data_IF_431281109079
#
_entry.id   IF_431281109079
#
_cell.length_a   1.000
_cell.length_b   1.000
_cell.length_c   1.000
_cell.angle_alpha   90.00
_cell.angle_beta   90.00
_cell.angle_gamma   90.00
#
_symmetry.space_group_name_H-M   'P 1'
#
loop_
_entity.id
_entity.type
_entity.pdbx_description
1 polymer ?
#
# COMPACT_ATOMS: atom_id res chain seq x y z
N UNK A 1 5.31 -7.95 12.34
CA UNK A 1 4.68 -6.63 12.19
C UNK A 1 4.90 -5.98 10.86
N UNK A 2 4.33 -5.48 9.99
CA UNK A 2 4.29 -5.29 8.54
C UNK A 2 3.71 -3.67 8.37
N UNK A 3 4.27 -2.72 7.78
CA UNK A 3 3.48 -1.50 7.20
C UNK A 3 4.46 -1.28 6.14
N UNK A 4 3.17 -0.54 5.52
CA UNK A 4 3.85 0.00 4.20
C UNK A 4 2.90 1.36 3.78
N UNK A 5 3.46 1.78 2.97
CA UNK A 5 2.82 3.26 2.09
C UNK A 5 3.40 2.99 0.55
N UNK A 6 1.76 3.09 0.00
CA UNK A 6 1.68 3.30 -1.22
C UNK A 6 1.72 4.92 -2.02
N UNK A 7 2.07 5.59 -2.64
CA UNK A 7 2.18 7.36 -2.98
C UNK A 7 2.42 7.70 -4.57
N UNK A 8 1.96 8.78 -4.33
CA UNK A 8 1.72 9.12 -5.68
C UNK A 8 2.53 10.95 -6.01
N UNK A 9 3.49 11.65 -6.55
CA UNK A 9 3.68 12.76 -6.70
C UNK A 9 2.56 13.50 -7.53
N UNK A 10 1.97 14.11 -7.23
CA UNK A 10 1.04 15.16 -8.19
C UNK A 10 1.69 15.82 -9.24
N UNK A 11 2.73 16.93 -9.17
CA UNK A 11 3.73 17.15 -9.53
C UNK A 11 4.15 16.86 -10.76
N UNK A 12 4.90 16.04 -10.38
CA UNK A 12 5.97 14.85 -11.33
C UNK A 12 5.45 13.51 -12.02
N UNK A 13 4.01 12.99 -11.32
CA UNK A 13 3.68 12.17 -11.76
C UNK A 13 4.24 10.81 -11.31
N UNK A 14 5.27 10.91 -10.46
CA UNK A 14 5.93 9.73 -9.87
C UNK A 14 4.73 8.87 -8.84
N UNK A 15 5.43 7.68 -9.17
CA UNK A 15 4.45 6.33 -8.08
C UNK A 15 5.66 5.66 -7.34
N UNK A 16 5.41 5.41 -6.04
CA UNK A 16 6.49 5.17 -5.33
C UNK A 16 5.63 3.94 -3.57
N UNK A 17 6.53 3.37 -3.00
CA UNK A 17 6.09 2.23 -2.44
C UNK A 17 7.52 2.34 -0.88
N UNK A 18 6.87 2.65 0.01
CA UNK A 18 8.15 2.02 0.99
C UNK A 18 7.34 1.24 2.27
N UNK A 19 8.15 0.12 2.66
CA UNK A 19 7.58 -0.87 3.59
C UNK A 19 8.56 -1.42 4.41
N UNK A 20 8.22 -1.45 5.70
CA UNK A 20 9.02 -2.47 6.41
C UNK A 20 8.23 -3.86 7.01
N UNK A 21 9.18 -4.45 7.02
CA UNK A 21 8.78 -6.18 8.07
C UNK A 21 9.35 -6.77 8.66
N UNK A 22 9.23 -7.61 9.60
CA UNK A 22 10.14 -8.88 10.38
C UNK A 22 10.14 -9.49 9.28
N UNK A 23 9.15 -9.73 8.43
CA UNK A 23 9.43 -10.79 7.07
C UNK A 23 10.67 -10.96 6.56
N UNK A 24 11.43 -11.43 6.33
CA UNK A 24 12.87 -11.70 4.88
C UNK A 24 12.33 -11.27 3.74
N UNK A 25 13.18 -10.51 3.33
CA UNK A 25 13.29 -10.04 1.49
C UNK A 25 11.27 -9.68 1.30
N UNK A 26 11.08 -8.80 2.49
CA UNK A 26 9.59 -8.34 1.75
C UNK A 26 9.65 -7.33 0.61
N UNK A 27 10.80 -6.74 0.33
CA UNK A 27 11.26 -5.55 -0.59
C UNK A 27 11.03 -6.03 -2.19
N UNK A 28 11.07 -7.75 -2.09
CA UNK A 28 10.66 -8.96 -3.23
C UNK A 28 9.88 -9.63 -3.97
N UNK A 29 8.45 -9.04 -2.95
CA UNK A 29 7.44 -9.51 -2.41
C UNK A 29 6.11 -9.11 -2.35
N UNK A 30 6.58 -7.67 -1.69
CA UNK A 30 5.02 -6.76 -1.62
C UNK A 30 5.12 -5.66 -2.31
N UNK A 31 6.36 -4.89 -2.40
CA UNK A 31 5.91 -3.80 -3.80
C UNK A 31 6.03 -3.98 -4.79
N UNK A 32 5.25 -3.36 -5.97
CA UNK A 32 4.68 -3.36 -6.93
C UNK A 32 4.56 -2.20 -7.91
N UNK A 33 5.41 -1.17 -8.47
CA UNK A 33 5.26 -0.13 -9.58
C UNK A 33 5.84 -0.26 -11.29
N UNK A 34 4.81 0.60 -11.56
CA UNK A 34 4.56 0.56 -12.88
C UNK A 34 4.72 1.70 -13.67
N UNK A 35 5.47 2.28 -13.65
CA UNK A 35 5.76 3.50 -14.21
C UNK A 35 4.71 4.29 -14.79
N UNK A 36 3.72 6.13 -14.43
CA UNK A 36 2.31 5.77 -15.06
C UNK A 36 1.36 5.15 -15.17
N UNK A 37 1.11 4.17 -14.67
CA UNK A 37 0.51 3.18 -14.64
C UNK A 37 -0.06 3.58 -12.43
N UNK A 38 1.11 2.74 -11.91
CA UNK A 38 0.21 2.96 -10.27
C UNK A 38 1.21 1.63 -9.74
N UNK A 39 0.87 1.89 -8.25
CA UNK A 39 1.92 2.07 -7.45
C UNK A 39 0.87 0.43 -6.26
N UNK A 40 1.33 -0.63 -6.23
CA UNK A 40 0.25 -1.75 -5.45
C UNK A 40 1.19 -2.43 -4.53
N UNK A 41 0.88 -2.22 -3.12
CA UNK A 41 1.58 -3.39 -1.99
C UNK A 41 0.48 -4.57 -1.56
N UNK A 42 1.07 -5.42 -1.74
CA UNK A 42 0.30 -6.75 -0.99
C UNK A 42 1.19 -7.01 0.23
N UNK A 43 0.20 -7.48 1.49
CA UNK A 43 1.08 -7.80 2.63
C UNK A 43 -0.16 -8.55 3.19
N UNK A 44 0.01 -8.83 4.59
CA UNK A 44 -1.16 -10.25 5.29
C UNK A 44 -1.21 -11.55 4.36
N UNK A 45 0.20 -12.51 4.81
CA UNK A 45 0.19 -13.62 3.93
C UNK A 45 0.15 -13.57 2.87
N UNK A 46 0.94 -12.89 2.18
CA UNK A 46 1.13 -12.25 0.98
C UNK A 46 0.86 -13.39 -0.24
N UNK A 47 -0.26 -12.55 -1.25
CA UNK A 47 0.41 -13.70 -2.39
C UNK A 47 0.74 -12.43 -3.36
N UNK A 48 2.46 -12.49 -4.08
CA UNK A 48 2.75 -11.65 -4.84
C UNK A 48 2.43 -11.43 -5.84
N UNK A 49 1.76 -12.34 -6.36
CA UNK A 49 0.74 -12.71 -8.05
C UNK A 49 0.07 -10.98 -7.85
N UNK A 50 -1.35 -11.23 -6.61
CA UNK A 50 -1.77 -9.62 -6.69
C UNK A 50 -1.04 -8.28 -7.19
N UNK A 51 -0.02 -8.30 -7.02
CA UNK A 51 0.82 -6.79 -7.33
C UNK A 51 0.46 -6.88 -9.23
N UNK A 52 1.02 -7.48 -9.95
CA UNK A 52 1.22 -7.21 -11.11
C UNK A 52 -0.36 -7.46 -11.91
N UNK A 53 -1.15 -8.66 -11.32
CA UNK A 53 -2.29 -8.82 -11.85
C UNK A 53 -3.27 -7.33 -11.47
N UNK A 54 -3.37 -6.65 -10.61
CA UNK A 54 -4.00 -5.50 -9.95
C UNK A 54 -3.49 -4.43 -10.88
N UNK A 55 -2.04 -4.03 -11.13
CA UNK A 55 -1.53 -3.59 -12.59
C UNK A 55 -1.76 -4.07 -13.29
N UNK A 56 -2.15 -4.77 -14.13
CA UNK A 56 -2.61 -4.76 -15.66
C UNK A 56 -3.97 -4.70 -15.72
N UNK A 57 -4.55 -4.92 -15.06
CA UNK A 57 -6.22 -4.52 -14.71
C UNK A 57 -6.16 -3.22 -14.68
N UNK A 58 -5.06 -2.28 -14.20
CA UNK A 58 -5.51 -0.94 -14.18
C UNK A 58 -4.78 -0.22 -15.71
N UNK A 59 -4.09 -0.91 -15.98
CA UNK A 59 -3.40 -0.55 -17.39
C UNK A 59 -4.23 -1.26 -18.56
N UNK A 60 -4.18 -2.39 -18.50
CA UNK A 60 -5.07 -3.08 -19.78
C UNK A 60 -6.82 -2.65 -20.26
N UNK A 61 -7.00 -2.68 -18.52
CA UNK A 61 -8.72 -2.98 -18.73
C UNK A 61 -9.48 -1.62 -18.10
N UNK A 62 -8.32 -0.64 -17.75
CA UNK A 62 -8.27 0.56 -17.34
C UNK A 62 -9.45 0.91 -16.16
N UNK A 63 -9.39 -0.44 -15.24
CA UNK A 63 -10.21 -0.09 -14.42
C UNK A 63 -9.80 0.63 -12.74
N UNK A 64 -10.19 1.30 -12.13
CA UNK A 64 -10.13 2.12 -11.23
C UNK A 64 -9.14 1.17 -10.22
N UNK A 65 -8.48 1.83 -8.99
CA UNK A 65 -8.07 0.90 -8.39
C UNK A 65 -8.82 -0.13 -7.68
N UNK A 66 -9.84 0.50 -7.09
CA UNK A 66 -11.31 -0.42 -6.21
C UNK A 66 -11.62 -1.56 -7.21
N UNK A 67 -11.94 -1.59 -8.13
CA UNK A 67 -12.47 -2.27 -9.59
C UNK A 67 -11.78 -3.50 -9.34
N UNK A 68 -10.08 -2.78 -9.53
CA UNK A 68 -8.96 -3.69 -9.83
C UNK A 68 -9.02 -5.10 -8.93
N UNK A 69 -8.87 -4.14 -7.67
CA UNK A 69 -8.49 -4.99 -6.72
C UNK A 69 -10.05 -6.07 -6.26
N UNK A 70 -11.01 -5.46 -6.25
CA UNK A 70 -11.82 -6.41 -6.21
C UNK A 70 -12.07 -8.05 -6.99
N UNK A 71 -11.58 -7.55 -8.71
CA UNK A 71 -11.85 -8.41 -9.46
C UNK A 71 -10.54 -9.17 -9.10
N UNK A 72 -9.28 -9.00 -8.46
CA UNK A 72 -7.72 -9.59 -8.24
C UNK A 72 -8.28 -10.59 -7.41
N UNK A 73 -8.77 -10.01 -6.55
CA UNK A 73 -8.90 -10.49 -4.54
C UNK A 73 -10.16 -11.76 -5.37
N UNK A 74 -11.26 -11.80 -5.98
CA UNK A 74 -12.28 -12.65 -6.19
C UNK A 74 -11.72 -13.62 -6.69
N UNK A 75 -10.76 -13.99 -7.78
CA UNK A 75 -10.59 -14.41 -8.70
C UNK A 75 -9.37 -15.83 -7.57
N UNK A 76 -9.19 -15.75 -6.41
CA UNK A 76 -8.59 -16.55 -5.51
C UNK A 76 -9.52 -16.38 -4.35
N UNK A 77 -10.05 -17.84 -3.95
CA UNK A 77 -10.87 -18.25 -2.94
C UNK A 77 -10.36 -17.91 -1.24
N UNK A 78 -9.11 -17.03 -1.35
CA UNK A 78 -8.34 -17.14 -0.50
C UNK A 78 -8.07 -15.13 0.28
N UNK A 79 -9.00 -14.11 -0.44
CA UNK A 79 -8.88 -13.08 0.08
C UNK A 79 -9.10 -12.46 1.58
N UNK A 80 -9.69 -13.39 2.15
CA UNK A 80 -9.80 -13.18 3.53
C UNK A 80 -8.31 -12.99 4.43
N UNK A 81 -7.82 -13.73 3.72
CA UNK A 81 -6.11 -13.56 3.99
C UNK A 81 -5.36 -12.43 3.50
N UNK A 82 -5.46 -11.82 2.72
CA UNK A 82 -4.79 -10.21 2.38
C UNK A 82 -4.64 -9.27 2.73
N UNK A 83 -4.29 -8.23 2.73
CA UNK A 83 -4.13 -6.82 2.73
C UNK A 83 -3.30 -5.90 1.42
N UNK A 84 -4.07 -5.35 0.68
CA UNK A 84 -3.61 -4.76 -0.04
C UNK A 84 -4.00 -3.51 -0.68
N UNK A 85 -2.86 -2.46 -0.78
CA UNK A 85 -3.36 -0.86 -1.35
C UNK A 85 -2.74 -1.20 -2.71
N UNK A 86 -3.72 -0.02 -2.99
CA UNK A 86 -3.28 0.73 -4.15
C UNK A 86 -3.28 1.83 -5.00
N UNK A 87 -2.78 2.72 -5.71
CA UNK A 87 -2.72 4.02 -6.00
C UNK A 87 -2.67 4.09 -8.03
N UNK A 88 -3.10 4.48 -8.67
CA UNK A 88 -3.35 4.44 -9.76
C UNK A 88 -2.59 6.23 -10.52
N UNK A 89 -2.13 6.02 -11.50
CA UNK A 89 -1.44 7.16 -12.12
C UNK A 89 -1.98 8.24 -12.33
N UNK A 90 -3.57 8.48 -11.40
CA UNK A 90 -4.35 10.10 -11.69
C UNK A 90 -4.42 10.07 -10.01
N UNK A 91 -3.62 9.30 -8.64
CA UNK A 91 -3.89 9.52 -7.49
C UNK A 91 -5.59 8.79 -7.11
N UNK A 92 -5.80 8.08 -7.91
CA UNK A 92 -7.10 7.16 -7.31
C UNK A 92 -6.72 6.24 -6.81
N UNK A 93 -7.46 5.70 -5.45
CA UNK A 93 -6.42 5.11 -4.44
C UNK A 93 -7.69 3.94 -3.61
N UNK A 94 -6.94 2.70 -3.16
CA UNK A 94 -8.12 1.75 -2.77
C UNK A 94 -7.17 1.42 -2.10
N UNK A 95 -7.96 -0.04 -0.90
CA UNK A 95 -7.03 -0.83 -0.17
C UNK A 95 -8.25 -1.87 0.38
N UNK A 96 -8.25 -2.86 0.67
CA UNK A 96 -8.58 -4.05 0.91
C UNK A 96 -7.87 -4.56 2.53
N UNK A 97 -8.55 -5.00 3.23
CA UNK A 97 -8.12 -5.86 4.68
C UNK A 97 -8.97 -7.21 4.80
N UNK A 98 -8.82 -8.17 4.61
CA UNK A 98 -9.18 -9.15 4.65
C UNK A 98 -9.69 -9.36 6.24
N UNK A 99 -10.59 -10.48 6.82
CA UNK A 99 -11.08 -10.24 7.75
C UNK A 99 -9.88 -11.15 8.95
N UNK A 100 -9.28 -12.05 8.24
CA UNK A 100 -8.33 -12.67 8.61
C UNK A 100 -6.62 -12.17 8.80
N UNK A 101 -7.14 -10.75 8.52
CA UNK A 101 -5.69 -10.13 8.58
C UNK A 101 -5.23 -10.44 10.60
N UNK A 102 -4.01 -10.46 10.00
CA UNK A 102 -3.27 -10.86 11.51
C UNK A 102 -3.16 -10.14 12.56
N UNK A 103 -3.31 -10.13 13.72
CA UNK A 103 -3.31 -9.44 14.98
C UNK A 103 -4.05 -7.64 14.55
N UNK A 104 -3.43 -7.03 15.22
CA UNK A 104 -4.23 -5.59 15.23
C UNK A 104 -3.50 -5.01 13.83
N UNK A 105 -4.40 -4.54 13.13
CA UNK A 105 -4.24 -4.18 11.79
C UNK A 105 -5.03 -2.69 11.45
N UNK A 106 -4.40 -1.91 10.60
CA UNK A 106 -5.42 -0.64 10.18
C UNK A 106 -4.82 -0.61 8.54
N UNK A 107 -5.59 0.18 7.93
CA UNK A 107 -5.74 0.49 6.36
C UNK A 107 -6.23 2.27 6.38
N UNK A 108 -5.30 3.30 6.06
CA UNK A 108 -5.94 4.74 5.78
C UNK A 108 -5.43 5.08 4.30
N UNK A 109 -6.54 5.75 3.82
CA UNK A 109 -6.46 6.49 2.48
C UNK A 109 -6.40 7.80 3.14
N UNK A 110 -5.33 8.39 2.18
CA UNK A 110 -4.26 10.13 2.70
C UNK A 110 -4.55 10.54 1.27
N UNK A 111 -4.26 12.01 1.11
CA UNK A 111 -3.98 12.74 0.06
C UNK A 111 -2.71 12.07 -1.13
N UNK A 112 -3.19 11.72 -1.99
CA UNK A 112 -1.90 10.91 -2.85
C UNK A 112 -1.03 9.55 -2.23
N UNK A 113 -1.77 9.17 -1.33
CA UNK A 113 -1.60 7.96 -0.53
C UNK A 113 -2.37 7.06 -0.12
N UNK A 114 -1.71 5.81 0.33
CA UNK A 114 -2.50 4.54 1.09
C UNK A 114 -1.66 4.12 2.15
N UNK A 115 -1.81 4.05 3.16
CA UNK A 115 -0.88 2.82 3.92
C UNK A 115 -1.54 2.07 4.69
N UNK A 116 -1.20 0.87 5.01
CA UNK A 116 -1.39 -0.32 5.60
C UNK A 116 -0.82 -0.87 6.75
N UNK A 117 -1.36 -1.83 7.49
CA UNK A 117 -0.12 -2.61 8.06
C UNK A 117 -0.83 -3.73 8.89
N UNK A 118 -0.50 -4.74 9.54
CA UNK A 118 -0.88 -5.41 10.40
C UNK A 118 0.40 -5.86 11.38
N UNK A 119 -0.29 -6.89 12.42
CA UNK A 119 0.57 -7.18 13.77
C UNK A 119 1.14 -6.12 13.93
N UNK A 120 0.68 -4.72 14.13
CA UNK A 120 1.17 -4.00 14.66
C UNK A 120 0.62 -3.33 16.12
N UNK A 121 1.72 -2.91 16.60
CA UNK A 121 1.68 -2.67 18.13
C UNK A 121 -0.05 -1.58 18.11
N UNK A 122 -0.20 -0.48 17.21
CA UNK A 122 -1.15 -0.21 17.45
C UNK A 122 -1.73 0.63 15.88
N UNK A 123 -3.35 0.73 16.23
CA UNK A 123 -3.71 1.34 14.41
C UNK A 123 -3.15 2.63 14.27
N UNK A 124 -2.89 3.41 15.14
CA UNK A 124 -2.35 4.47 15.34
C UNK A 124 -0.58 4.60 14.56
N UNK A 125 0.03 3.52 14.53
CA UNK A 125 1.27 3.53 13.68
C UNK A 125 0.53 4.43 12.03
N UNK A 126 -0.47 3.61 11.31
CA UNK A 126 -0.76 3.56 10.03
C UNK A 126 -1.69 5.36 10.05
N UNK A 127 -1.68 5.68 11.07
CA UNK A 127 -2.49 7.42 11.43
C UNK A 127 -1.35 8.18 11.05
N UNK A 128 -0.07 7.79 11.79
CA UNK A 128 0.85 8.67 11.85
C UNK A 128 1.93 8.30 10.54
N UNK A 129 1.70 7.48 9.47
CA UNK A 129 2.01 7.36 8.13
C UNK A 129 1.56 8.08 7.19
N UNK A 130 0.25 8.51 7.75
CA UNK A 130 -0.62 8.61 6.60
C UNK A 130 -0.12 10.22 6.94
N UNK A 131 -0.14 11.14 7.92
CA UNK A 131 -0.13 11.99 8.38
C UNK A 131 1.12 12.88 7.90
N UNK A 132 2.45 12.25 8.37
CA UNK A 132 3.92 12.58 7.87
C UNK A 132 3.81 12.45 6.68
N UNK A 133 3.04 11.36 5.84
CA UNK A 133 3.70 11.75 3.93
C UNK A 133 2.86 13.04 3.21
N UNK A 134 1.79 13.43 4.50
CA UNK A 134 0.88 14.41 3.49
C UNK A 134 1.59 15.91 3.79
N UNK A 135 2.01 15.96 5.43
CA UNK A 135 3.02 16.86 5.80
C UNK A 135 4.15 16.99 5.54
N UNK A 136 5.04 16.20 4.98
CA UNK A 136 5.90 16.39 4.32
C UNK A 136 6.29 17.01 2.54
N UNK A 137 7.10 17.95 2.97
CA UNK A 137 7.74 18.90 1.54
C UNK A 137 8.38 17.71 0.74
N UNK A 138 8.41 18.15 -0.66
CA UNK A 138 10.28 17.54 -1.43
C UNK A 138 9.44 16.76 -2.43
N UNK A 139 10.34 15.81 -2.58
CA UNK A 139 10.66 14.65 -3.82
C UNK A 139 9.40 13.27 -2.82
N UNK A 140 9.65 12.28 -3.43
CA UNK A 140 8.10 11.49 -2.95
C UNK A 140 8.93 10.41 -2.47
N UNK A 141 10.12 10.52 -2.69
CA UNK A 141 11.39 9.48 -1.63
C UNK A 141 11.22 10.18 -0.17
N UNK A 142 11.41 11.39 -0.13
CA UNK A 142 11.65 12.14 1.11
C UNK A 142 10.17 11.96 2.20
N UNK A 143 9.30 11.92 1.32
CA UNK A 143 7.68 11.67 1.73
C UNK A 143 7.68 10.42 2.57
N UNK A 144 7.85 9.39 1.78
CA UNK A 144 7.67 8.16 1.64
C UNK A 144 8.65 7.89 3.11
N UNK A 145 9.96 8.03 3.04
CA UNK A 145 10.71 7.65 4.18
C UNK A 145 10.18 8.61 5.63
N UNK A 146 9.65 10.09 5.57
CA UNK A 146 8.91 10.74 6.30
C UNK A 146 7.90 9.64 6.72
N UNK A 147 6.93 9.11 6.46
CA UNK A 147 5.85 7.96 6.25
C UNK A 147 6.64 7.17 7.29
N UNK A 148 7.84 6.13 7.13
CA UNK A 148 8.61 5.25 7.39
C UNK A 148 9.02 5.65 8.95
N UNK A 149 9.46 6.82 9.06
CA UNK A 149 10.03 7.23 10.42
C UNK A 149 8.81 7.59 11.00
N UNK A 150 7.53 7.98 10.70
CA UNK A 150 6.65 8.20 11.65
C UNK A 150 6.27 7.30 12.45
N UNK A 151 5.97 6.25 11.57
CA UNK A 151 5.34 4.61 11.97
C UNK A 151 6.74 4.31 13.14
N UNK A 152 7.35 4.14 12.67
CA UNK A 152 8.95 3.50 13.49
C UNK A 152 8.66 4.07 15.39
N UNK A 153 8.71 5.48 14.89
CA UNK A 153 8.16 6.82 16.38
C UNK A 153 7.13 6.09 16.87
N UNK A 154 5.95 5.09 16.33
CA UNK A 154 4.45 4.92 16.88
C UNK A 154 4.54 3.66 17.47
N UNK A 155 5.87 3.09 17.36
CA UNK A 155 5.98 2.01 18.03
C UNK A 155 5.34 0.84 16.46
N UNK A 156 5.99 1.48 15.44
CA UNK A 156 5.79 0.41 14.02
C UNK A 156 7.00 -0.86 14.14
#
# INVERSE_FOLDING_TARGET
>A
MTFSIVGRCPETGQLGIAISSSSIAVGARCPWVRAGVGAVATQNVTLPALGPQILDLIEHEQLAPAAALDRALSANGWSQYRQVTAIDGQGQTACFTGKEALGTHHAVRGEQCVAAGNLLAAPAVIDAMVRAFEQAPGLLADRLLAAMHAAGAAGG
#
